data_IF_816883018461
#
_entry.id   IF_816883018461
#
_cell.length_a   1.000
_cell.length_b   1.000
_cell.length_c   1.000
_cell.angle_alpha   90.00
_cell.angle_beta   90.00
_cell.angle_gamma   90.00
#
_symmetry.space_group_name_H-M   'P 1'
#
loop_
_entity.id
_entity.type
_entity.pdbx_description
1 polymer ?
#
# COMPACT_ATOMS: atom_id res chain seq x y z
N UNK A 1 -4.68 -51.95 -0.39
CA UNK A 1 -3.98 -50.49 0.20
C UNK A 1 -4.68 -49.27 -0.38
N UNK A 2 -4.95 -48.22 0.19
CA UNK A 2 -6.17 -46.85 -0.70
C UNK A 2 -5.21 -46.36 -1.49
N UNK A 3 -4.89 -46.26 -2.47
CA UNK A 3 -3.73 -45.35 -3.45
C UNK A 3 -3.93 -43.92 -2.77
N UNK A 4 -3.15 -43.44 -1.51
CA UNK A 4 -3.22 -42.53 -1.28
C UNK A 4 -2.01 -41.30 -1.73
N UNK A 5 -2.11 -40.52 -2.44
CA UNK A 5 -0.86 -39.32 -2.87
C UNK A 5 -0.07 -38.73 -1.87
N UNK A 6 1.09 -38.53 -2.19
CA UNK A 6 2.27 -38.33 -1.08
C UNK A 6 2.32 -36.11 -1.71
N UNK A 7 2.13 -35.55 -0.47
CA UNK A 7 1.77 -33.88 -0.79
C UNK A 7 2.26 -33.24 0.40
N UNK A 8 3.51 -32.57 -0.37
CA UNK A 8 3.74 -31.49 0.38
C UNK A 8 3.59 -30.57 1.64
N UNK A 9 4.20 -29.68 2.22
CA UNK A 9 3.80 -28.36 2.82
C UNK A 9 2.67 -27.38 1.87
N UNK A 10 2.91 -27.33 0.66
CA UNK A 10 2.09 -26.76 -0.23
C UNK A 10 2.31 -27.45 -1.73
N UNK A 11 1.26 -26.72 -2.67
CA UNK A 11 0.86 -28.15 -3.75
C UNK A 11 0.23 -26.83 -4.92
N UNK A 12 -0.20 -27.04 -6.15
CA UNK A 12 -0.64 -26.40 -6.89
C UNK A 12 -1.66 -27.65 -7.46
N UNK A 13 -2.80 -27.03 -7.19
CA UNK A 13 -4.22 -27.72 -7.61
C UNK A 13 -5.06 -26.71 -8.07
N UNK A 14 -5.93 -28.01 -9.20
CA UNK A 14 -7.04 -27.07 -10.03
C UNK A 14 -8.30 -27.12 -9.60
N UNK A 15 -9.56 -26.11 -10.07
CA UNK A 15 -10.48 -26.33 -10.14
C UNK A 15 -11.33 -26.15 -11.43
N UNK A 16 -11.66 -27.34 -11.84
CA UNK A 16 -12.45 -26.93 -13.43
C UNK A 16 -13.50 -26.23 -13.71
N UNK A 17 -14.63 -26.79 -12.89
CA UNK A 17 -15.82 -25.82 -12.79
C UNK A 17 -15.86 -24.61 -12.07
N UNK A 18 -14.18 -23.99 -11.33
CA UNK A 18 -14.41 -22.57 -11.55
C UNK A 18 -13.66 -22.28 -12.50
N UNK A 19 -13.20 -22.31 -13.37
CA UNK A 19 -12.47 -22.35 -14.24
C UNK A 19 -10.91 -21.62 -13.65
N UNK A 20 -10.26 -22.13 -12.65
CA UNK A 20 -9.18 -22.16 -11.59
C UNK A 20 -8.23 -23.44 -12.41
N UNK A 21 -7.51 -22.95 -13.41
CA UNK A 21 -6.89 -24.03 -13.91
C UNK A 21 -5.28 -24.27 -12.99
N UNK A 22 -5.18 -23.36 -12.42
CA UNK A 22 -3.99 -23.62 -11.10
C UNK A 22 -3.46 -22.20 -9.93
N UNK A 23 -3.85 -22.90 -8.83
CA UNK A 23 -3.89 -22.37 -7.61
C UNK A 23 -3.13 -22.82 -6.56
N UNK A 24 -2.53 -22.35 -5.40
CA UNK A 24 -1.13 -22.47 -5.00
C UNK A 24 -1.94 -22.94 -3.74
N UNK A 25 -2.07 -23.96 -2.77
CA UNK A 25 -2.31 -24.31 -1.66
C UNK A 25 -1.75 -24.70 -0.85
N UNK A 26 -1.62 -24.00 0.37
CA UNK A 26 -1.37 -24.42 1.68
C UNK A 26 -1.66 -26.02 2.35
N UNK A 27 -1.18 -27.19 2.54
CA UNK A 27 -1.60 -27.94 2.55
C UNK A 27 -1.93 -27.89 4.96
N UNK A 28 -3.03 -27.45 5.22
CA UNK A 28 -3.27 -27.78 6.20
C UNK A 28 -4.07 -28.54 7.19
N UNK A 29 -3.21 -29.29 7.50
CA UNK A 29 -4.42 -30.11 8.41
C UNK A 29 -4.95 -29.50 9.74
N UNK A 30 -4.95 -28.14 10.09
CA UNK A 30 -5.00 -27.87 11.10
C UNK A 30 -7.16 -27.13 10.83
N UNK A 31 -6.95 -27.21 9.53
CA UNK A 31 -7.94 -26.63 9.05
C UNK A 31 -9.07 -27.62 8.80
N UNK A 32 -10.39 -27.71 9.45
CA UNK A 32 -11.43 -28.39 9.06
C UNK A 32 -11.72 -28.72 7.56
N UNK A 33 -11.86 -27.51 7.04
CA UNK A 33 -12.75 -27.56 5.97
C UNK A 33 -11.69 -26.39 4.92
N UNK A 34 -11.67 -26.88 3.75
CA UNK A 34 -10.71 -26.40 2.81
C UNK A 34 -11.78 -24.67 2.52
N UNK A 35 -10.39 -23.60 2.06
CA UNK A 35 -10.65 -22.32 1.88
C UNK A 35 -10.19 -21.66 0.38
N UNK A 36 -10.62 -20.98 -0.07
CA UNK A 36 -10.75 -20.78 -1.58
C UNK A 36 -10.50 -19.09 -1.28
N UNK A 37 -9.24 -18.40 -1.89
CA UNK A 37 -9.92 -16.64 -1.83
C UNK A 37 -10.92 -16.41 -2.76
N UNK A 38 -11.58 -15.30 -2.06
CA UNK A 38 -12.75 -14.92 -2.84
C UNK A 38 -13.12 -13.33 -2.22
N UNK A 39 -13.49 -12.99 -3.16
CA UNK A 39 -14.01 -11.22 -3.35
C UNK A 39 -14.72 -10.68 -3.45
N UNK A 40 -15.82 -9.68 -3.41
CA UNK A 40 -17.05 -9.63 -4.04
C UNK A 40 -18.34 -10.10 -4.44
N UNK A 41 -18.24 -11.10 -3.57
CA UNK A 41 -18.93 -12.16 -2.80
C UNK A 41 -20.72 -11.81 -2.90
N UNK A 42 -21.40 -11.80 -3.70
CA UNK A 42 -23.17 -11.72 -3.38
C UNK A 42 -23.60 -12.73 -3.86
N UNK A 43 -24.59 -12.93 -3.11
CA UNK A 43 -25.75 -14.02 -3.52
C UNK A 43 -26.61 -13.44 -4.45
N UNK A 44 -26.88 -14.56 -5.64
CA UNK A 44 -28.27 -14.34 -6.03
C UNK A 44 -29.31 -15.64 -6.14
N UNK A 45 -30.50 -15.21 -6.59
CA UNK A 45 -31.40 -16.76 -6.47
C UNK A 45 -31.53 -16.96 -7.93
N UNK A 46 -31.58 -18.22 -8.67
CA UNK A 46 -31.48 -18.89 -9.84
C UNK A 46 -32.29 -20.41 -10.04
N UNK A 47 -33.99 -19.94 -10.45
CA UNK A 47 -34.61 -20.69 -9.92
C UNK A 47 -35.09 -20.33 -8.20
N UNK A 48 -35.04 -21.98 -7.74
CA UNK A 48 -35.12 -21.80 -5.95
C UNK A 48 -34.01 -22.07 -5.78
N UNK A 49 -32.95 -22.33 -5.78
CA UNK A 49 -31.54 -22.52 -5.16
C UNK A 49 -30.85 -20.91 -5.38
N UNK A 50 -29.87 -20.98 -3.91
CA UNK A 50 -29.21 -20.15 -3.58
C UNK A 50 -27.62 -20.16 -4.80
N UNK A 51 -27.33 -19.15 -5.47
CA UNK A 51 -26.17 -19.04 -5.91
C UNK A 51 -25.08 -18.27 -5.47
N UNK A 52 -23.77 -17.72 -5.65
CA UNK A 52 -23.03 -16.69 -5.41
C UNK A 52 -22.03 -16.53 -6.94
N UNK A 53 -22.27 -15.08 -6.56
CA UNK A 53 -20.78 -14.44 -7.66
C UNK A 53 -19.78 -14.26 -6.71
N UNK A 54 -19.00 -14.80 -7.33
CA UNK A 54 -17.49 -13.48 -6.79
C UNK A 54 -16.29 -13.88 -7.93
N UNK A 55 -15.37 -13.07 -7.62
CA UNK A 55 -14.23 -13.13 -8.03
C UNK A 55 -12.74 -13.35 -7.63
N UNK A 56 -11.79 -14.32 -7.73
CA UNK A 56 -10.64 -14.82 -7.45
C UNK A 56 -9.32 -14.39 -8.02
N UNK A 57 -8.72 -14.45 -7.07
CA UNK A 57 -7.22 -14.04 -7.59
C UNK A 57 -6.59 -15.18 -7.08
N UNK A 58 -6.19 -15.72 -8.03
CA UNK A 58 -5.97 -17.42 -7.91
C UNK A 58 -4.20 -17.36 -7.56
N UNK A 59 -3.38 -16.29 -8.16
CA UNK A 59 -2.08 -16.18 -8.02
C UNK A 59 -1.50 -15.24 -6.59
N UNK A 60 -0.50 -15.98 -6.42
CA UNK A 60 -0.38 -14.98 -5.22
C UNK A 60 0.45 -14.09 -5.44
N UNK A 61 0.49 -12.86 -4.90
CA UNK A 61 0.68 -11.05 -5.26
C UNK A 61 0.70 -10.70 -6.48
N UNK A 62 -1.04 -11.63 -6.78
CA UNK A 62 -1.38 -10.89 -8.08
C UNK A 62 -2.93 -10.71 -8.36
N UNK A 63 -3.48 -9.31 -8.51
CA UNK A 63 -4.55 -8.72 -8.33
C UNK A 63 -5.13 -8.80 -9.55
N UNK A 64 -3.66 -9.42 -10.95
CA UNK A 64 -4.35 -9.17 -12.15
C UNK A 64 -5.05 -10.17 -12.66
N UNK A 65 -5.05 -11.28 -12.40
CA UNK A 65 -5.68 -12.56 -12.99
C UNK A 65 -7.32 -12.53 -11.78
N UNK A 66 -8.10 -11.75 -12.59
CA UNK A 66 -9.16 -12.51 -12.28
C UNK A 66 -9.97 -12.98 -12.69
N UNK A 67 -10.98 -14.28 -11.95
CA UNK A 67 -11.48 -15.27 -12.41
C UNK A 67 -12.69 -14.89 -11.59
N UNK A 68 -13.78 -14.43 -12.68
CA UNK A 68 -15.19 -14.75 -12.27
C UNK A 68 -15.85 -16.09 -11.99
N UNK A 69 -16.19 -16.39 -11.38
CA UNK A 69 -17.07 -17.75 -10.71
C UNK A 69 -18.08 -17.50 -10.18
N UNK A 70 -19.15 -18.29 -10.49
CA UNK A 70 -20.77 -18.34 -9.98
C UNK A 70 -20.64 -20.22 -10.05
N UNK A 71 -21.58 -20.25 -8.36
CA UNK A 71 -21.44 -21.67 -7.82
C UNK A 71 -22.58 -21.44 -6.91
N UNK A 72 -23.64 -22.81 -6.87
CA UNK A 72 -24.16 -23.31 -5.83
C UNK A 72 -23.90 -23.05 -4.56
N UNK A 73 -24.77 -22.42 -3.48
CA UNK A 73 -24.58 -22.34 -2.70
C UNK A 73 -25.10 -23.78 -1.51
N UNK A 74 -24.52 -24.78 -1.02
CA UNK A 74 -24.86 -25.75 -0.37
C UNK A 74 -24.83 -25.41 1.21
N UNK A 75 -24.43 -24.47 1.57
CA UNK A 75 -24.36 -24.29 3.13
C UNK A 75 -23.92 -23.00 3.76
N UNK A 76 -24.48 -22.58 4.59
CA UNK A 76 -23.27 -21.12 5.31
C UNK A 76 -22.62 -21.74 6.75
N UNK A 77 -21.55 -21.91 6.61
CA UNK A 77 -21.07 -22.15 7.83
C UNK A 77 -20.29 -21.21 8.68
N UNK A 78 -20.56 -21.10 10.20
CA UNK A 78 -19.33 -20.82 10.93
C UNK A 78 -17.93 -20.78 10.59
N UNK A 79 -17.41 -20.04 10.60
CA UNK A 79 -15.75 -20.60 10.61
C UNK A 79 -15.21 -19.57 11.48
N UNK A 80 -14.67 -20.02 12.66
CA UNK A 80 -13.53 -19.28 13.62
C UNK A 80 -12.51 -19.01 12.64
N UNK A 81 -11.60 -17.91 12.69
CA UNK A 81 -10.40 -18.49 12.79
C UNK A 81 -9.70 -18.16 13.92
N UNK A 82 -7.84 -18.40 13.61
CA UNK A 82 -6.99 -18.39 14.95
C UNK A 82 -6.76 -17.16 15.31
N UNK A 83 -7.55 -16.72 14.86
CA UNK A 83 -8.27 -15.15 16.05
C UNK A 83 -8.45 -14.83 16.69
N UNK A 84 -9.78 -15.84 16.70
CA UNK A 84 -10.60 -15.82 17.86
C UNK A 84 -11.38 -15.77 17.20
N UNK A 85 -11.99 -14.76 15.70
CA UNK A 85 -12.93 -14.00 14.96
C UNK A 85 -13.75 -15.30 14.61
N UNK A 86 -14.93 -14.95 14.24
CA UNK A 86 -16.34 -15.95 14.04
C UNK A 86 -16.47 -15.54 12.42
N UNK A 87 -16.58 -15.85 11.46
CA UNK A 87 -17.14 -15.17 10.46
C UNK A 87 -18.13 -16.17 9.70
N UNK A 88 -19.61 -16.22 9.04
CA UNK A 88 -19.85 -16.75 8.56
C UNK A 88 -19.70 -16.46 6.85
N UNK A 89 -19.39 -18.21 6.23
CA UNK A 89 -19.22 -18.44 4.97
C UNK A 89 -20.37 -19.09 4.06
N UNK A 90 -20.20 -18.15 2.89
CA UNK A 90 -20.51 -19.42 2.05
C UNK A 90 -19.94 -20.77 1.44
N UNK A 91 -20.11 -22.26 1.60
CA UNK A 91 -20.21 -23.27 1.44
C UNK A 91 -20.37 -23.44 -0.36
N UNK A 92 -19.28 -23.99 -0.75
CA UNK A 92 -19.60 -24.47 -2.53
C UNK A 92 -18.93 -25.34 -2.24
N UNK A 93 -19.66 -26.47 -3.49
CA UNK A 93 -18.51 -27.96 -3.68
C UNK A 93 -18.54 -27.96 -5.27
N UNK A 94 -17.45 -28.21 -5.47
CA UNK A 94 -16.46 -28.30 -6.58
C UNK A 94 -15.32 -29.57 -6.72
N UNK A 95 -15.46 -30.06 -8.26
CA UNK A 95 -14.32 -30.76 -8.06
C UNK A 95 -12.46 -30.10 -8.08
N UNK A 96 -12.00 -30.80 -7.04
CA UNK A 96 -10.50 -30.52 -7.00
C UNK A 96 -9.87 -32.03 -7.68
N UNK A 97 -8.44 -31.03 -8.40
CA UNK A 97 -7.86 -31.54 -9.01
C UNK A 97 -6.37 -31.48 -8.58
N UNK A 98 -5.48 -32.13 -7.94
CA UNK A 98 -4.27 -32.51 -7.57
C UNK A 98 -3.41 -33.98 -7.79
N UNK A 99 -2.30 -33.98 -7.66
CA UNK A 99 -1.61 -34.88 -8.16
C UNK A 99 -1.88 -36.03 -9.33
N UNK A 100 -2.15 -35.72 -10.04
CA UNK A 100 -3.59 -36.43 -11.24
C UNK A 100 -4.85 -37.36 -10.89
N UNK A 101 -5.60 -36.98 -9.13
CA UNK A 101 -6.57 -36.73 -8.67
C UNK A 101 -7.22 -36.27 -9.00
N UNK A 102 -8.77 -36.82 -9.15
CA UNK A 102 -10.22 -35.51 -9.14
C UNK A 102 -10.97 -35.98 -8.23
N UNK A 103 -11.22 -35.40 -7.45
CA UNK A 103 -12.60 -35.48 -6.47
C UNK A 103 -12.64 -34.27 -6.15
N UNK A 104 -14.50 -34.40 -5.31
CA UNK A 104 -15.25 -33.85 -5.14
C UNK A 104 -15.10 -32.84 -3.63
N UNK A 105 -14.73 -31.56 -3.06
CA UNK A 105 -14.65 -31.05 -1.96
C UNK A 105 -15.43 -29.89 -2.06
N UNK A 106 -15.36 -29.34 -0.48
CA UNK A 106 -16.32 -28.49 -0.04
C UNK A 106 -15.04 -27.29 0.38
N UNK A 107 -15.85 -25.98 -0.67
CA UNK A 107 -14.74 -25.26 -0.49
C UNK A 107 -15.64 -23.55 0.10
N UNK A 108 -15.46 -23.69 1.81
CA UNK A 108 -15.63 -21.66 2.36
C UNK A 108 -15.21 -20.45 1.14
N UNK A 109 -16.38 -19.93 1.05
CA UNK A 109 -15.39 -18.51 0.52
C UNK A 109 -14.65 -17.79 1.28
N UNK A 110 -13.92 -17.32 1.33
CA UNK A 110 -12.81 -16.28 2.16
C UNK A 110 -12.21 -15.11 1.67
N UNK A 111 -12.28 -14.06 2.45
CA UNK A 111 -11.09 -13.13 1.80
C UNK A 111 -10.12 -13.45 2.66
N UNK A 112 -8.75 -13.59 1.28
CA UNK A 112 -7.56 -14.18 1.91
C UNK A 112 -6.43 -13.29 1.81
N UNK A 113 -6.92 -11.96 1.19
CA UNK A 113 -6.00 -11.32 0.71
C UNK A 113 -4.74 -10.82 1.33
N UNK A 114 -5.30 -10.62 2.69
CA UNK A 114 -3.69 -10.44 3.80
C UNK A 114 -3.13 -11.78 4.64
N UNK A 115 -3.52 -12.61 3.87
CA UNK A 115 -2.84 -14.24 4.05
C UNK A 115 -1.74 -14.78 2.96
N UNK A 116 -0.87 -15.12 3.35
CA UNK A 116 -0.10 -15.86 2.45
C UNK A 116 0.00 -16.98 1.83
N UNK A 117 -1.29 -17.45 1.23
CA UNK A 117 -1.98 -18.28 0.57
C UNK A 117 -3.46 -18.36 -0.31
N UNK A 118 -3.48 -17.77 -0.87
CA UNK A 118 -4.75 -18.23 -2.03
C UNK A 118 -5.89 -19.07 -1.92
N UNK A 119 -5.45 -20.44 -1.40
CA UNK A 119 -6.65 -21.52 -1.13
C UNK A 119 -5.43 -22.16 0.46
N UNK A 120 -6.33 -23.04 1.07
CA UNK A 120 -5.85 -23.83 1.92
C UNK A 120 -6.66 -25.26 1.43
N UNK A 121 -6.04 -26.10 1.82
CA UNK A 121 -6.45 -27.41 1.61
C UNK A 121 -6.81 -28.10 3.15
N UNK A 122 -7.80 -28.09 3.50
CA UNK A 122 -8.37 -28.69 4.85
C UNK A 122 -8.08 -29.99 5.01
N UNK A 123 -8.40 -30.82 6.30
CA UNK A 123 -8.57 -32.34 6.61
C UNK A 123 -9.60 -32.88 5.73
N UNK A 124 -10.67 -32.39 5.53
CA UNK A 124 -12.05 -33.05 5.18
C UNK A 124 -11.54 -33.12 3.70
N UNK A 125 -10.84 -32.47 2.59
CA UNK A 125 -10.38 -32.87 1.40
C UNK A 125 -9.17 -33.83 1.37
N UNK A 126 -8.48 -33.86 2.17
CA UNK A 126 -7.61 -35.08 2.49
C UNK A 126 -7.81 -35.95 2.83
N UNK A 127 -8.58 -36.56 3.69
CA UNK A 127 -9.29 -37.54 4.25
C UNK A 127 -9.04 -38.93 3.97
N UNK A 128 -8.35 -39.70 3.82
CA UNK A 128 -8.41 -41.47 2.96
C UNK A 128 -7.54 -41.12 1.72
N UNK A 129 -7.34 -39.72 1.38
CA UNK A 129 -7.18 -39.81 -0.08
C UNK A 129 -5.32 -39.25 -0.14
N UNK A 130 -4.85 -38.82 0.83
CA UNK A 130 -3.35 -37.96 0.79
C UNK A 130 -2.77 -38.15 2.33
N UNK A 131 -1.64 -38.42 1.82
CA UNK A 131 -0.57 -38.34 2.89
C UNK A 131 0.46 -36.61 2.80
N UNK A 132 0.44 -36.33 4.05
CA UNK A 132 1.36 -35.08 4.08
C UNK A 132 2.64 -35.60 4.41
N UNK A 133 3.30 -35.27 3.40
CA UNK A 133 5.25 -34.43 4.00
C UNK A 133 5.53 -33.25 4.17
N UNK A 134 5.81 -33.26 5.66
CA UNK A 134 5.36 -31.89 6.11
C UNK A 134 7.38 -31.09 5.44
N UNK A 135 8.41 -32.03 5.22
CA UNK A 135 9.59 -31.70 4.64
C UNK A 135 9.36 -31.24 3.47
N UNK A 136 8.39 -31.70 2.72
CA UNK A 136 8.63 -31.29 1.04
C UNK A 136 7.46 -29.96 0.85
N UNK A 137 7.95 -29.81 -0.69
CA UNK A 137 7.05 -28.98 -1.36
C UNK A 137 6.67 -29.00 -2.88
N UNK A 138 5.34 -28.86 -3.39
CA UNK A 138 4.73 -29.25 -4.56
C UNK A 138 5.54 -31.19 -5.14
N UNK A 139 4.96 -31.61 -4.15
CA UNK A 139 5.73 -33.40 -4.35
C UNK A 139 4.72 -33.68 -5.76
N UNK A 140 3.70 -33.16 -5.86
CA UNK A 140 2.39 -33.36 -6.83
C UNK A 140 2.62 -33.05 -8.12
N UNK A 141 3.83 -31.55 -8.29
CA UNK A 141 4.34 -30.94 -9.33
C UNK A 141 4.66 -29.44 -9.02
N UNK A 142 5.19 -28.97 -10.12
CA UNK A 142 5.41 -27.43 -9.73
C UNK A 142 4.93 -26.53 -11.37
N UNK A 143 4.59 -25.68 -11.43
CA UNK A 143 3.74 -25.24 -12.56
C UNK A 143 4.36 -23.32 -12.76
N UNK A 144 5.26 -23.87 -13.68
CA UNK A 144 6.70 -22.87 -13.68
C UNK A 144 5.60 -21.83 -14.21
N UNK A 145 6.21 -20.18 -13.91
CA UNK A 145 5.49 -19.19 -14.13
C UNK A 145 5.06 -18.88 -16.42
N UNK A 146 6.19 -19.27 -16.65
CA UNK A 146 5.51 -19.73 -18.19
C UNK A 146 4.22 -20.21 -18.76
N UNK A 147 3.70 -21.43 -17.72
CA UNK A 147 3.19 -22.23 -17.84
C UNK A 147 1.56 -21.41 -17.43
N UNK A 148 1.90 -20.66 -16.10
CA UNK A 148 0.80 -19.93 -15.16
C UNK A 148 0.36 -18.36 -16.46
N UNK A 149 1.58 -18.15 -16.83
CA UNK A 149 1.08 -16.43 -18.34
C UNK A 149 0.19 -17.39 -19.21
N UNK A 150 0.70 -18.63 -19.80
CA UNK A 150 -0.53 -19.50 -20.88
C UNK A 150 -1.62 -19.78 -20.12
N UNK A 151 -1.73 -20.37 -18.79
CA UNK A 151 -3.10 -21.02 -18.43
C UNK A 151 -3.88 -19.57 -18.06
N UNK A 152 -3.53 -18.74 -17.58
CA UNK A 152 -4.21 -17.74 -17.27
C UNK A 152 -4.34 -16.29 -18.47
N UNK A 153 -3.90 -16.76 -19.92
CA UNK A 153 -4.08 -15.73 -20.70
C UNK A 153 -3.40 -14.37 -20.16
N UNK A 154 -2.27 -14.40 -19.14
CA UNK A 154 -1.35 -12.85 -19.03
C UNK A 154 -0.58 -12.86 -20.34
N UNK A 155 -1.23 -12.31 -21.11
CA UNK A 155 -0.93 -11.88 -22.68
C UNK A 155 0.63 -11.35 -22.63
N UNK A 156 1.49 -11.99 -23.20
CA UNK A 156 3.16 -10.91 -22.95
C UNK A 156 2.24 -9.85 -23.64
N UNK A 157 2.88 -8.59 -22.32
CA UNK A 157 2.48 -6.98 -22.77
C UNK A 157 3.55 -7.14 -23.51
N UNK A 158 2.51 -6.66 -24.92
CA UNK A 158 3.60 -5.70 -25.84
C UNK A 158 4.18 -4.47 -25.43
N UNK A 159 5.40 -5.01 -26.31
CA UNK A 159 6.13 -3.36 -25.46
C UNK A 159 5.70 -2.44 -26.78
N UNK A 160 4.95 -1.77 -25.93
CA UNK A 160 5.10 -0.49 -26.72
C UNK A 160 4.52 0.74 -25.49
N UNK A 161 4.29 0.45 -24.22
CA UNK A 161 4.04 1.29 -23.50
C UNK A 161 5.32 2.36 -23.09
N UNK A 162 5.18 3.20 -22.00
CA UNK A 162 6.51 4.10 -21.46
C UNK A 162 7.39 3.25 -20.42
N UNK A 163 8.70 3.98 -20.51
CA UNK A 163 9.77 3.17 -19.77
C UNK A 163 9.80 3.83 -18.17
N UNK A 164 9.44 3.05 -17.35
CA UNK A 164 9.26 3.87 -15.96
C UNK A 164 9.96 3.17 -15.04
N UNK A 165 10.79 4.05 -14.53
CA UNK A 165 11.41 3.54 -13.00
C UNK A 165 10.71 3.68 -12.00
N UNK A 166 11.24 2.60 -11.03
CA UNK A 166 10.55 2.96 -9.37
C UNK A 166 11.87 2.98 -8.64
N UNK A 167 12.25 3.90 -8.18
CA UNK A 167 13.54 4.32 -7.34
C UNK A 167 12.84 3.78 -5.71
N UNK A 168 13.15 2.64 -5.59
CA UNK A 168 12.47 2.15 -3.86
C UNK A 168 14.08 1.90 -3.09
N UNK A 169 13.94 1.83 -1.59
CA UNK A 169 14.60 1.39 -1.08
C UNK A 169 14.36 -0.22 -0.74
N UNK A 170 13.37 -0.90 -0.68
CA UNK A 170 12.57 -2.18 -0.94
C UNK A 170 11.67 -2.25 -2.11
N UNK A 171 12.44 -2.85 -2.74
CA UNK A 171 11.10 -3.46 -4.29
C UNK A 171 10.31 -4.95 -4.04
N UNK A 172 10.41 -5.45 -2.61
CA UNK A 172 9.75 -6.46 -1.93
C UNK A 172 7.83 -5.91 -1.11
N UNK A 173 8.24 -4.65 -0.43
CA UNK A 173 7.63 -3.55 -0.11
C UNK A 173 5.80 -3.98 -0.60
N UNK A 174 5.08 -3.83 -0.20
CA UNK A 174 3.59 -3.97 -0.71
C UNK A 174 3.57 -2.86 -1.76
N UNK A 175 3.73 -1.03 -1.14
CA UNK A 175 3.45 0.08 -2.38
C UNK A 175 4.44 -0.30 -3.56
N UNK A 176 5.58 -1.08 -3.47
CA UNK A 176 6.36 -1.41 -4.19
C UNK A 176 6.10 -2.08 -5.55
N UNK A 177 5.91 -3.27 -4.61
CA UNK A 177 4.97 -4.13 -5.48
C UNK A 177 3.83 -3.79 -6.22
N UNK A 178 2.61 -3.27 -5.66
CA UNK A 178 1.71 -2.59 -6.50
C UNK A 178 2.17 -1.75 -7.62
N UNK A 179 3.08 -0.99 -7.40
CA UNK A 179 3.39 0.23 -8.19
C UNK A 179 4.00 -0.86 -9.84
N UNK A 180 4.56 -1.88 -9.23
CA UNK A 180 5.27 -2.23 -10.48
C UNK A 180 4.14 -3.44 -11.01
N UNK A 181 3.08 -4.00 -10.22
CA UNK A 181 2.01 -4.47 -11.07
C UNK A 181 1.50 -3.62 -11.90
N UNK A 182 0.98 -2.62 -11.37
CA UNK A 182 -0.07 -1.34 -12.12
C UNK A 182 0.37 -1.15 -13.37
N UNK A 183 2.08 -0.96 -12.94
CA UNK A 183 2.77 -0.26 -14.48
C UNK A 183 2.63 -1.42 -15.57
N UNK A 184 2.65 -2.70 -15.19
CA UNK A 184 2.80 -3.77 -16.10
C UNK A 184 1.74 -3.97 -16.63
N UNK A 185 0.42 -4.19 -15.78
CA UNK A 185 -1.07 -3.90 -16.01
C UNK A 185 -0.69 -3.27 -16.92
N UNK A 186 -0.71 -2.23 -17.11
CA UNK A 186 -1.08 -0.72 -18.08
C UNK A 186 -0.49 -0.78 -19.50
N UNK A 187 0.44 -2.11 -19.22
CA UNK A 187 1.26 -2.16 -20.69
C UNK A 187 2.89 -1.74 -20.68
N UNK A 188 3.16 -1.08 -19.59
CA UNK A 188 4.34 -0.33 -19.65
C UNK A 188 5.65 -1.67 -18.78
N UNK A 189 6.64 -0.66 -19.10
CA UNK A 189 8.25 -1.28 -19.51
C UNK A 189 8.81 -0.77 -17.92
N UNK A 190 8.86 -1.57 -16.71
CA UNK A 190 8.57 -1.24 -15.20
C UNK A 190 10.38 -1.90 -15.08
N UNK A 191 11.06 -0.58 -14.40
CA UNK A 191 12.43 -0.78 -13.77
C UNK A 191 12.49 -0.58 -12.49
N UNK A 192 13.37 -1.23 -11.91
CA UNK A 192 13.49 -1.23 -10.41
C UNK A 192 14.74 -0.57 -10.39
N UNK A 193 14.80 0.31 -9.88
CA UNK A 193 16.42 1.32 -9.08
C UNK A 193 16.06 1.14 -7.45
N UNK A 194 16.86 0.17 -7.32
CA UNK A 194 17.39 -0.55 -5.58
C UNK A 194 18.18 0.85 -5.18
N UNK A 195 17.83 2.05 -4.84
CA UNK A 195 18.61 3.19 -4.30
C UNK A 195 19.96 2.63 -3.37
N UNK A 196 20.32 1.54 -2.70
CA UNK A 196 21.08 0.99 -2.42
C UNK A 196 22.51 0.55 -3.21
N UNK A 197 21.72 -0.06 -4.05
CA UNK A 197 22.68 -0.62 -5.51
C UNK A 197 22.90 0.68 -6.29
N UNK A 198 22.79 2.00 -6.18
CA UNK A 198 23.17 2.59 -7.14
C UNK A 198 24.28 3.59 -7.32
N UNK A 199 24.79 4.14 -7.91
CA UNK A 199 26.06 5.23 -7.64
C UNK A 199 26.05 6.38 -8.63
N UNK A 200 26.46 7.57 -8.58
CA UNK A 200 26.67 8.56 -9.46
C UNK A 200 27.92 8.66 -9.76
N UNK A 201 28.66 8.67 -11.11
CA UNK A 201 29.38 9.43 -11.12
C UNK A 201 29.71 10.83 -12.02
N UNK A 202 30.18 11.88 -11.04
CA UNK A 202 29.86 13.11 -12.01
C UNK A 202 31.60 13.78 -12.56
N UNK A 203 31.18 13.93 -13.89
CA UNK A 203 32.34 14.54 -14.32
C UNK A 203 32.05 15.69 -15.24
N UNK A 204 32.71 16.67 -15.82
CA UNK A 204 32.47 17.74 -16.93
C UNK A 204 31.90 17.19 -18.11
N UNK A 205 32.45 15.83 -18.87
CA UNK A 205 31.93 14.75 -19.61
C UNK A 205 31.09 13.42 -19.19
N UNK A 206 29.53 13.45 -19.75
CA UNK A 206 29.26 12.52 -19.92
C UNK A 206 28.64 11.75 -18.12
N UNK A 207 27.91 12.77 -17.10
CA UNK A 207 27.14 11.97 -15.78
C UNK A 207 26.52 10.85 -16.26
N UNK A 208 26.89 9.75 -15.46
CA UNK A 208 26.34 8.33 -15.13
C UNK A 208 26.15 8.03 -13.83
N UNK A 209 25.10 7.03 -14.19
CA UNK A 209 24.49 6.14 -13.07
C UNK A 209 24.88 4.71 -13.34
N UNK A 210 25.34 4.08 -12.40
CA UNK A 210 24.96 2.76 -12.15
C UNK A 210 24.15 2.08 -11.50
N UNK A 211 23.84 0.57 -11.74
CA UNK A 211 22.35 0.05 -11.06
C UNK A 211 22.72 -1.57 -10.68
N UNK A 212 23.49 -1.79 -10.01
CA UNK A 212 23.96 -3.23 -9.64
C UNK A 212 24.85 -3.48 -10.18
N UNK A 213 26.16 -2.55 -10.23
CA UNK A 213 27.46 -2.96 -10.88
C UNK A 213 27.69 -2.66 -12.35
N UNK A 214 26.24 -2.23 -12.98
CA UNK A 214 26.61 -2.38 -14.59
C UNK A 214 25.99 -0.47 -14.65
N UNK A 215 26.34 -0.10 -15.48
CA UNK A 215 25.87 1.34 -16.14
C UNK A 215 24.71 1.59 -16.42
N UNK A 216 23.80 2.01 -15.57
CA UNK A 216 22.45 2.58 -16.58
C UNK A 216 22.46 2.91 -17.66
N UNK A 217 22.13 2.80 -18.84
CA UNK A 217 21.76 3.22 -20.50
C UNK A 217 20.55 3.08 -20.65
N UNK A 218 19.47 2.82 -20.00
CA UNK A 218 17.91 3.60 -20.22
C UNK A 218 17.65 4.58 -20.17
N UNK A 219 17.36 5.07 -21.14
CA UNK A 219 16.54 5.91 -20.95
C UNK A 219 14.87 5.79 -20.62
N UNK A 220 14.82 6.66 -19.44
CA UNK A 220 13.19 6.59 -18.83
C UNK A 220 12.46 7.80 -19.03
N UNK A 221 10.89 7.32 -19.47
CA UNK A 221 10.13 8.18 -19.62
C UNK A 221 10.37 8.81 -18.73
N UNK A 222 9.41 7.96 -17.35
CA UNK A 222 9.22 8.59 -16.14
C UNK A 222 9.94 7.68 -14.93
N UNK A 223 9.96 8.48 -13.82
CA UNK A 223 10.58 7.83 -12.69
C UNK A 223 9.70 8.24 -10.92
N UNK A 224 9.33 6.86 -10.65
CA UNK A 224 8.35 7.29 -9.63
C UNK A 224 9.04 7.01 -7.93
N UNK A 225 9.59 8.07 -7.56
CA UNK A 225 10.83 7.82 -5.98
C UNK A 225 9.51 7.05 -5.22
N UNK A 226 9.81 6.58 -4.27
CA UNK A 226 9.38 5.11 -3.45
C UNK A 226 10.21 5.16 -1.90
N UNK A 227 10.66 5.99 -1.85
CA UNK A 227 11.40 5.70 -0.74
C UNK A 227 11.32 6.08 1.43
N UNK A 228 12.24 5.54 2.08
CA UNK A 228 11.69 6.39 3.26
C UNK A 228 12.66 7.76 3.40
N UNK A 229 12.13 8.50 4.87
CA UNK A 229 13.40 9.66 5.16
C UNK A 229 14.33 9.14 5.26
N UNK A 230 15.11 8.02 5.68
CA UNK A 230 17.09 7.79 5.44
C UNK A 230 17.36 7.70 4.22
N UNK A 231 16.82 7.59 3.15
CA UNK A 231 17.03 7.55 1.79
C UNK A 231 16.44 9.20 0.81
N UNK A 232 16.55 9.82 1.90
CA UNK A 232 16.46 11.47 1.58
C UNK A 232 17.32 12.20 0.59
N UNK A 233 18.67 12.27 1.40
CA UNK A 233 19.57 12.77 0.66
C UNK A 233 20.12 11.82 -0.80
N UNK A 234 20.66 10.29 -0.27
CA UNK A 234 20.91 9.57 -1.44
C UNK A 234 19.63 9.79 -2.60
N UNK A 235 18.66 9.38 -2.94
CA UNK A 235 17.14 9.38 -3.27
C UNK A 235 17.14 10.64 -4.03
N UNK A 236 17.50 11.71 -3.65
CA UNK A 236 17.26 13.09 -3.80
C UNK A 236 18.54 13.33 -4.95
N UNK A 237 19.65 13.08 -4.89
CA UNK A 237 20.68 13.04 -5.82
C UNK A 237 20.03 12.45 -7.01
N UNK A 238 19.66 11.10 -6.97
CA UNK A 238 19.52 10.17 -8.12
C UNK A 238 18.12 11.06 -8.82
N UNK A 239 17.17 11.37 -8.22
CA UNK A 239 16.06 11.99 -8.70
C UNK A 239 16.76 13.64 -9.65
N UNK A 240 17.88 14.58 -9.12
CA UNK A 240 18.11 15.37 -9.60
C UNK A 240 18.89 14.72 -10.94
N UNK A 241 19.88 13.65 -10.70
CA UNK A 241 20.45 13.27 -12.29
C UNK A 241 19.29 12.84 -13.18
N UNK A 242 18.19 11.93 -12.89
CA UNK A 242 17.03 11.56 -14.01
C UNK A 242 16.13 13.21 -14.53
N UNK A 243 15.83 14.18 -13.13
CA UNK A 243 15.60 16.10 -13.62
C UNK A 243 16.25 16.22 -14.60
N UNK A 244 17.83 15.89 -14.64
CA UNK A 244 18.85 16.66 -15.61
C UNK A 244 18.73 15.82 -16.66
N UNK A 245 18.35 14.49 -16.69
CA UNK A 245 17.97 13.72 -18.16
C UNK A 245 16.75 14.22 -18.94
N UNK A 246 15.92 15.34 -18.24
CA UNK A 246 14.18 15.60 -18.60
C UNK A 246 13.59 14.29 -18.30
N UNK A 247 14.27 13.44 -17.67
CA UNK A 247 12.81 12.54 -17.46
C UNK A 247 11.80 12.84 -16.00
N UNK A 248 10.34 12.34 -16.12
CA UNK A 248 8.97 13.25 -15.72
C UNK A 248 9.21 12.20 -14.32
N UNK A 249 9.72 13.29 -13.25
CA UNK A 249 9.65 12.69 -12.29
C UNK A 249 8.41 12.99 -11.21
N UNK A 250 7.72 11.80 -10.19
CA UNK A 250 6.53 12.29 -9.60
C UNK A 250 7.13 11.30 -8.11
N UNK A 251 7.29 12.22 -7.05
CA UNK A 251 7.42 13.57 -6.89
C UNK A 251 9.46 13.88 -7.80
N UNK A 252 9.26 15.39 -7.62
CA UNK A 252 10.71 16.11 -7.53
C UNK A 252 11.96 15.71 -6.76
N UNK A 253 12.99 15.73 -6.78
CA UNK A 253 13.44 16.26 -5.77
C UNK A 253 13.42 17.41 -4.56
N UNK A 254 12.92 18.07 -5.25
CA UNK A 254 12.81 19.75 -4.13
C UNK A 254 11.64 19.64 -3.36
N UNK A 255 10.48 18.99 -4.03
CA UNK A 255 9.25 18.64 -3.46
C UNK A 255 9.26 17.30 -2.10
N UNK A 256 9.85 16.30 -2.66
CA UNK A 256 10.70 15.73 -1.37
C UNK A 256 11.18 15.86 -0.40
N UNK A 257 12.37 16.67 -0.97
CA UNK A 257 12.64 17.57 0.06
C UNK A 257 12.42 18.70 1.23
N UNK A 258 11.41 19.43 0.39
CA UNK A 258 10.57 20.40 1.07
C UNK A 258 9.83 19.64 2.19
N UNK A 259 8.79 18.80 1.66
CA UNK A 259 8.17 17.66 2.44
C UNK A 259 8.36 17.08 3.50
N UNK A 260 10.17 16.34 3.55
CA UNK A 260 10.61 15.75 4.61
C UNK A 260 11.54 16.74 5.64
N UNK A 261 11.09 18.00 5.43
CA UNK A 261 11.99 19.11 6.29
C UNK A 261 10.19 19.60 7.21
N UNK A 262 9.98 19.25 8.78
CA UNK A 262 8.73 19.53 9.00
C UNK A 262 8.41 21.24 9.05
N UNK A 263 9.95 22.15 9.57
CA UNK A 263 9.89 23.12 9.35
C UNK A 263 9.71 23.84 8.41
N UNK A 264 10.47 23.30 6.83
CA UNK A 264 9.93 24.14 5.70
C UNK A 264 8.53 24.09 5.09
N UNK A 265 8.02 22.74 5.65
CA UNK A 265 7.05 22.27 5.29
C UNK A 265 5.73 23.06 5.75
N UNK A 266 5.89 22.85 7.18
CA UNK A 266 4.89 23.91 7.88
C UNK A 266 5.21 25.54 7.32
N UNK A 267 6.57 26.14 6.98
CA UNK A 267 6.41 27.39 6.66
C UNK A 267 5.84 27.67 5.08
N UNK A 268 6.17 26.27 4.43
CA UNK A 268 5.33 26.24 3.12
C UNK A 268 4.11 26.69 2.82
N UNK A 269 3.36 25.89 3.80
CA UNK A 269 1.98 26.05 3.77
C UNK A 269 1.04 27.59 4.84
N UNK A 270 2.08 28.00 5.19
CA UNK A 270 1.75 29.14 5.74
C UNK A 270 1.82 30.31 4.92
N UNK A 271 2.84 30.15 4.43
CA UNK A 271 3.13 31.59 3.33
C UNK A 271 1.67 31.21 1.91
N UNK A 272 1.58 29.90 1.99
CA UNK A 272 0.25 29.84 1.18
C UNK A 272 -0.79 29.86 1.24
N UNK A 273 -0.88 30.51 2.75
CA UNK A 273 -2.73 30.82 3.83
C UNK A 273 -2.76 29.81 3.71
N UNK A 274 -2.43 28.50 4.09
CA UNK A 274 -3.25 27.25 4.51
C UNK A 274 -2.76 27.37 5.89
N UNK A 275 -4.53 26.89 6.64
CA UNK A 275 -4.36 26.81 8.29
C UNK A 275 -3.40 25.38 8.65
N UNK A 276 -2.99 26.10 10.10
CA UNK A 276 -2.38 25.18 10.49
C UNK A 276 -2.18 24.98 12.27
N UNK A 277 -2.05 23.46 12.61
CA UNK A 277 -1.96 24.21 14.20
C UNK A 277 -1.18 25.16 14.62
N UNK A 278 -1.31 26.06 15.75
CA UNK A 278 -0.02 26.65 16.47
C UNK A 278 1.01 25.52 16.61
N UNK A 279 1.82 25.77 16.06
CA UNK A 279 2.76 24.91 16.20
C UNK A 279 4.48 26.34 16.20
N UNK A 280 5.05 25.75 17.45
CA UNK A 280 6.45 26.46 17.40
C UNK A 280 7.24 25.04 17.31
N UNK A 281 9.04 25.58 17.24
CA UNK A 281 9.79 24.81 17.06
C UNK A 281 10.99 25.61 17.85
N UNK A 282 11.80 24.21 18.69
CA UNK A 282 13.04 24.84 19.38
C UNK A 282 14.23 23.49 19.80
N UNK A 283 14.83 24.50 19.24
CA UNK A 283 16.53 23.85 19.14
C UNK A 283 17.43 23.58 20.45
N UNK A 284 17.03 24.29 21.43
CA UNK A 284 17.44 23.89 22.52
C UNK A 284 16.15 23.81 23.60
N UNK A 285 16.65 22.98 25.08
CA UNK A 285 15.75 23.51 26.21
C UNK A 285 15.09 24.24 26.27
N UNK A 286 16.10 25.83 26.57
CA UNK A 286 15.51 26.60 27.07
C UNK A 286 14.68 27.22 26.14
N UNK A 287 14.93 27.54 24.60
CA UNK A 287 13.89 27.68 23.36
C UNK A 287 12.99 27.05 23.35
N UNK A 288 12.73 25.64 23.58
CA UNK A 288 11.29 24.90 23.31
C UNK A 288 10.58 25.33 25.01
N UNK A 289 11.32 25.17 25.86
CA UNK A 289 10.15 25.64 26.96
C UNK A 289 9.86 26.90 27.11
N UNK A 290 10.38 27.65 26.66
CA UNK A 290 9.98 29.30 26.29
C UNK A 290 8.64 29.71 25.60
N UNK A 291 8.80 28.39 24.48
CA UNK A 291 7.56 27.43 23.64
C UNK A 291 6.30 28.01 24.30
N UNK A 292 6.16 26.89 25.28
CA UNK A 292 5.12 26.30 25.98
C UNK A 292 4.06 27.35 26.18
N UNK A 293 4.41 28.21 26.64
CA UNK A 293 3.67 29.59 27.43
C UNK A 293 3.34 30.27 26.05
N UNK A 294 4.11 30.58 25.10
CA UNK A 294 3.72 31.12 23.65
C UNK A 294 2.47 30.95 23.01
N UNK A 295 2.70 29.24 23.49
CA UNK A 295 1.19 28.56 23.07
C UNK A 295 0.37 27.96 23.29
N UNK A 296 0.32 29.08 24.43
CA UNK A 296 -1.26 29.22 25.30
C UNK A 296 -0.72 27.84 26.52
N UNK A 297 0.15 26.95 26.45
CA UNK A 297 0.10 26.09 27.70
C UNK A 297 -0.67 25.07 27.22
N UNK A 298 -0.51 23.94 28.44
CA UNK A 298 -0.92 22.77 28.20
C UNK A 298 -2.52 22.39 28.01
N UNK A 299 -3.07 21.49 27.21
CA UNK A 299 -2.56 20.51 26.58
C UNK A 299 -1.55 20.48 25.43
N UNK A 300 -0.61 20.21 25.03
CA UNK A 300 -0.18 20.18 24.05
C UNK A 300 0.80 19.14 23.69
N UNK A 301 1.31 18.83 22.15
CA UNK A 301 1.55 17.97 21.27
C UNK A 301 3.20 17.60 20.92
N UNK A 302 4.03 17.42 21.67
CA UNK A 302 5.46 17.61 21.31
C UNK A 302 5.84 16.37 20.56
N UNK A 303 6.68 16.68 19.33
CA UNK A 303 7.58 15.67 18.78
C UNK A 303 9.04 15.77 18.54
N UNK A 304 9.97 14.64 19.18
CA UNK A 304 10.89 14.71 18.53
C UNK A 304 11.52 14.25 17.16
N UNK A 305 12.07 15.27 16.94
CA UNK A 305 12.53 15.23 14.96
C UNK A 305 14.35 15.56 15.18
N UNK A 306 14.44 14.40 14.58
CA UNK A 306 16.63 13.85 14.31
C UNK A 306 16.09 13.81 12.74
N UNK A 307 17.14 14.57 12.09
CA UNK A 307 17.73 14.63 10.81
C UNK A 307 16.30 14.01 9.85
N UNK A 308 15.26 15.03 10.08
CA UNK A 308 13.73 14.91 9.61
C UNK A 308 13.10 13.42 9.74
N UNK A 309 13.54 12.82 10.59
CA UNK A 309 12.32 11.33 11.48
C UNK A 309 12.26 11.95 12.25
N UNK A 310 11.08 11.49 12.21
CA UNK A 310 10.51 11.52 14.00
C UNK A 310 10.98 10.49 14.78
N UNK A 311 11.37 11.11 15.88
CA UNK A 311 11.71 9.79 17.04
C UNK A 311 10.90 9.28 18.00
N UNK A 312 9.93 10.60 18.63
CA UNK A 312 9.10 9.87 19.67
C UNK A 312 8.14 11.00 19.75
N UNK A 313 6.85 11.08 19.88
CA UNK A 313 5.60 11.92 19.96
C UNK A 313 5.01 11.44 21.28
N UNK A 314 4.60 12.80 21.73
CA UNK A 314 3.97 12.43 23.43
C UNK A 314 3.00 13.78 22.89
N UNK A 315 1.36 13.37 24.10
CA UNK A 315 0.80 14.50 24.79
C UNK A 315 0.80 14.79 25.88
N UNK A 316 1.28 15.86 26.36
CA UNK A 316 1.66 16.26 27.75
C UNK A 316 0.77 17.19 28.15
N UNK A 317 0.21 16.65 29.17
CA UNK A 317 -1.54 17.65 29.60
C UNK A 317 -1.35 18.42 30.65
N UNK A 318 0.11 18.56 31.32
CA UNK A 318 0.70 19.56 32.06
C UNK A 318 2.01 20.24 31.60
N UNK A 319 2.04 22.00 31.92
CA UNK A 319 3.38 22.15 31.62
C UNK A 319 4.36 21.84 32.51
N UNK A 320 4.29 20.81 33.54
CA UNK A 320 5.82 20.38 33.64
C UNK A 320 5.80 19.12 32.72
N UNK A 321 4.74 18.45 32.81
CA UNK A 321 4.73 17.33 31.89
C UNK A 321 5.65 17.04 30.46
N UNK A 322 4.85 18.49 30.03
CA UNK A 322 5.61 19.07 28.16
C UNK A 322 7.52 19.61 29.03
N UNK A 323 7.61 20.09 29.99
CA UNK A 323 9.05 20.62 30.27
C UNK A 323 9.96 19.45 30.39
N UNK A 324 9.60 18.19 31.03
CA UNK A 324 10.17 17.10 31.18
C UNK A 324 9.77 16.54 29.96
N UNK A 325 9.11 16.07 29.17
CA UNK A 325 9.59 15.75 27.99
C UNK A 325 10.34 16.22 27.19
N UNK A 326 10.31 17.65 26.86
CA UNK A 326 11.43 18.44 26.32
C UNK A 326 12.84 18.32 26.53
N UNK A 327 12.89 17.93 27.85
CA UNK A 327 13.97 18.09 28.62
C UNK A 327 14.42 15.97 27.67
N UNK A 328 13.53 15.35 28.02
CA UNK A 328 13.89 14.12 27.25
C UNK A 328 14.37 13.89 26.17
N UNK A 329 13.84 14.73 25.27
CA UNK A 329 13.60 14.21 24.05
C UNK A 329 15.02 15.13 23.55
N UNK A 330 15.53 16.42 24.17
CA UNK A 330 16.76 16.73 23.93
C UNK A 330 18.41 16.09 24.41
N UNK A 331 18.11 14.99 25.35
CA UNK A 331 18.70 14.44 25.55
C UNK A 331 19.04 13.42 24.61
N UNK A 332 18.29 13.22 23.24
CA UNK A 332 18.64 12.20 22.33
C UNK A 332 18.66 13.20 21.33
N UNK A 333 19.67 14.00 21.50
CA UNK A 333 20.24 14.97 20.85
C UNK A 333 19.02 15.53 19.47
N UNK A 334 17.81 15.85 19.57
CA UNK A 334 16.92 15.81 18.69
C UNK A 334 15.99 17.28 18.95
N UNK A 335 15.56 17.80 17.77
CA UNK A 335 14.87 18.91 17.80
C UNK A 335 13.71 18.73 18.59
N UNK A 336 12.91 19.83 19.07
CA UNK A 336 11.14 19.62 19.81
C UNK A 336 10.42 20.46 18.78
N UNK A 337 9.54 19.79 17.63
CA UNK A 337 8.32 20.58 17.70
C UNK A 337 7.63 20.27 18.93
N UNK A 338 6.96 21.91 19.01
CA UNK A 338 5.92 21.95 20.07
C UNK A 338 4.37 22.12 19.63
N UNK A 339 3.06 21.66 19.30
CA UNK A 339 2.42 21.77 18.35
C UNK A 339 0.68 22.02 19.45
N UNK A 340 -0.19 23.03 19.49
CA UNK A 340 -1.52 22.64 20.36
C UNK A 340 -2.13 21.56 19.76
N UNK A 341 -2.70 21.31 21.15
CA UNK A 341 -3.67 20.20 21.26
C UNK A 341 -5.49 20.70 20.72
N UNK A 342 -5.54 19.74 19.72
CA UNK A 342 -6.67 20.15 18.88
C UNK A 342 -8.00 19.13 19.33
N UNK A 343 -8.29 19.67 21.00
CA UNK A 343 -9.59 18.90 21.49
C UNK A 343 -10.48 18.69 21.07
N UNK A 344 -11.29 19.35 20.27
CA UNK A 344 -12.70 18.69 20.13
C UNK A 344 -12.56 18.11 18.78
N UNK A 345 -11.14 17.97 18.16
CA UNK A 345 -11.06 16.64 17.24
C UNK A 345 -11.10 14.94 17.71
N UNK A 346 -11.33 15.35 19.15
CA UNK A 346 -11.21 13.78 19.56
C UNK A 346 -10.30 12.93 19.55
N UNK A 347 -9.40 12.93 19.33
CA UNK A 347 -7.97 12.29 18.93
C UNK A 347 -8.42 11.37 17.37
N UNK A 348 -9.53 12.11 16.92
CA UNK A 348 -9.46 11.85 15.63
C UNK A 348 -8.78 12.66 14.53
N UNK A 349 -8.39 11.87 13.01
CA UNK A 349 -7.68 12.64 11.88
C UNK A 349 -8.06 11.95 11.06
N UNK A 350 -7.75 12.78 9.70
CA UNK A 350 -8.31 12.45 7.83
C UNK A 350 -6.88 12.15 7.72
N UNK A 351 -7.08 10.73 6.77
CA UNK A 351 -5.50 10.98 6.00
C UNK A 351 -6.20 11.00 4.77
N UNK A 352 -5.59 11.61 3.96
CA UNK A 352 -5.94 11.75 2.82
C UNK A 352 -5.18 11.49 1.52
N UNK A 353 -5.19 10.89 0.75
CA UNK A 353 -4.44 10.64 -0.25
C UNK A 353 -4.59 11.34 -1.71
N UNK A 354 -3.70 12.47 -2.08
CA UNK A 354 -3.96 13.42 -3.10
C UNK A 354 -2.94 13.04 -4.23
N UNK A 355 -3.41 12.80 -5.33
CA UNK A 355 -2.87 12.17 -6.62
C UNK A 355 -3.20 13.49 -7.83
N UNK A 356 -1.96 13.99 -8.54
CA UNK A 356 -2.49 15.05 -9.41
C UNK A 356 -3.49 15.92 -9.32
N UNK A 357 -3.80 16.77 -7.67
CA UNK A 357 -4.44 17.82 -7.76
C UNK A 357 -5.87 16.95 -7.27
N UNK A 358 -5.97 15.73 -7.19
CA UNK A 358 -7.28 15.10 -6.50
C UNK A 358 -6.92 14.49 -5.40
N UNK A 359 -8.20 14.36 -4.38
CA UNK A 359 -8.07 13.45 -3.51
C UNK A 359 -8.69 12.41 -3.90
N UNK A 360 -8.02 11.10 -3.98
CA UNK A 360 -8.54 10.24 -4.76
C UNK A 360 -9.00 8.80 -3.08
N UNK A 361 -8.64 9.05 -2.09
CA UNK A 361 -8.92 8.13 -1.40
C UNK A 361 -8.14 8.78 -0.02
N UNK A 362 -9.47 8.82 1.40
CA UNK A 362 -9.76 9.16 2.12
C UNK A 362 -10.28 8.26 3.68
N UNK A 363 -9.05 8.25 4.94
CA UNK A 363 -9.21 7.56 6.09
C UNK A 363 -9.65 8.32 6.98
N UNK A 364 -10.06 7.77 7.80
CA UNK A 364 -11.03 8.11 9.28
C UNK A 364 -9.93 7.67 10.31
N UNK A 365 -8.63 7.86 11.41
CA UNK A 365 -7.95 7.42 11.83
C UNK A 365 -8.18 7.81 13.58
N UNK A 366 -8.22 6.61 14.35
CA UNK A 366 -8.18 7.04 15.97
C UNK A 366 -6.58 7.09 16.11
N UNK A 367 -6.45 8.11 16.74
CA UNK A 367 -5.35 8.06 17.32
C UNK A 367 -5.21 7.84 18.90
N UNK A 368 -4.82 6.46 19.44
CA UNK A 368 -4.88 5.95 20.44
C UNK A 368 -4.25 6.70 21.97
N UNK A 369 -4.39 7.39 22.84
CA UNK A 369 -3.89 7.81 23.68
C UNK A 369 -3.04 6.62 24.34
N UNK A 370 -1.42 7.35 23.69
CA UNK A 370 -0.24 6.27 23.97
C UNK A 370 0.13 6.21 25.09
N UNK A 371 -0.56 5.58 25.97
CA UNK A 371 0.50 4.89 26.83
C UNK A 371 0.87 3.15 27.13
N UNK A 372 0.53 2.85 25.83
CA UNK A 372 1.31 1.24 25.77
C UNK A 372 1.54 0.73 24.02
N UNK A 373 2.01 1.67 23.01
CA UNK A 373 2.71 0.78 22.05
C UNK A 373 3.84 2.09 21.34
N UNK A 374 5.16 1.12 21.44
CA UNK A 374 5.97 1.57 20.34
C UNK A 374 6.32 1.56 19.15
N UNK A 375 6.30 2.74 18.60
CA UNK A 375 6.51 2.94 17.13
C UNK A 375 5.90 4.03 16.14
N UNK A 376 6.39 4.61 14.95
CA UNK A 376 6.39 5.79 14.49
C UNK A 376 4.12 5.39 13.68
N UNK A 377 3.67 4.42 13.58
CA UNK A 377 2.48 4.02 12.86
C UNK A 377 1.57 3.26 13.88
N UNK A 378 1.51 4.01 15.18
CA UNK A 378 0.33 3.77 16.19
C UNK A 378 -1.09 4.33 15.97
N UNK A 379 -1.44 4.55 14.75
CA UNK A 379 -3.26 4.86 14.66
C UNK A 379 -3.87 3.88 13.95
N UNK A 380 -4.80 3.29 14.79
CA UNK A 380 -5.80 2.16 14.38
C UNK A 380 -6.54 3.22 13.31
N UNK A 381 -6.25 2.86 11.87
CA UNK A 381 -7.73 3.01 10.69
C UNK A 381 -8.62 2.41 11.01
N UNK A 382 -9.83 3.21 11.25
CA UNK A 382 -11.22 3.05 11.57
C UNK A 382 -12.06 2.70 9.99
N UNK A 383 -11.89 3.34 9.35
CA UNK A 383 -12.91 3.36 8.48
C UNK A 383 -12.31 4.36 6.79
N UNK A 384 -12.99 3.78 6.20
CA UNK A 384 -12.95 4.87 4.75
C UNK A 384 -14.34 5.64 4.70
N UNK A 385 -13.64 7.56 4.55
CA UNK A 385 -14.62 8.41 4.71
C UNK A 385 -14.50 9.27 3.34
N UNK A 386 -15.95 10.19 3.24
CA UNK A 386 -16.01 11.11 2.29
C UNK A 386 -15.97 12.61 2.88
N UNK A 387 -14.29 12.80 2.61
CA UNK A 387 -14.09 14.10 2.90
C UNK A 387 -14.90 15.61 2.53
N UNK A 388 -15.17 16.27 3.03
CA UNK A 388 -16.24 17.52 3.17
C UNK A 388 -14.93 18.44 1.72
N UNK A 389 -16.24 19.20 1.24
CA UNK A 389 -15.71 20.07 0.39
C UNK A 389 -13.99 20.85 0.55
N UNK A 390 -14.27 21.66 2.03
CA UNK A 390 -13.36 22.22 2.58
C UNK A 390 -12.31 21.60 2.74
N UNK A 391 -12.24 20.22 3.24
CA UNK A 391 -11.40 19.39 3.64
C UNK A 391 -10.75 19.05 2.29
N UNK A 392 -11.28 18.17 1.08
CA UNK A 392 -11.04 18.45 -0.17
C UNK A 392 -9.95 19.19 -0.97
N UNK A 393 -10.34 20.92 -0.65
CA UNK A 393 -10.38 21.68 -1.29
C UNK A 393 -8.63 22.47 -0.61
N UNK A 394 -8.81 21.81 0.79
CA UNK A 394 -7.39 22.37 1.71
C UNK A 394 -6.49 21.38 1.29
N UNK A 395 -6.71 20.20 1.32
CA UNK A 395 -5.56 19.07 0.94
C UNK A 395 -4.86 19.04 -0.48
N UNK A 396 -5.97 19.67 -1.21
CA UNK A 396 -5.00 19.78 -3.01
C UNK A 396 -4.40 20.96 -2.91
N UNK A 397 -4.81 22.05 -2.30
CA UNK A 397 -4.07 23.35 -1.92
C UNK A 397 -2.44 23.11 -1.16
N UNK A 398 -2.29 21.98 -0.45
CA UNK A 398 -1.84 22.01 1.08
C UNK A 398 -0.33 20.82 -0.19
N UNK A 399 -0.85 19.93 -1.39
CA UNK A 399 -0.36 19.47 -2.28
C UNK A 399 0.60 20.25 -2.75
N UNK A 400 -0.27 21.51 -3.98
CA UNK A 400 0.65 22.66 -4.84
C UNK A 400 0.82 23.35 -3.68
N UNK A 401 1.02 23.90 -2.66
CA UNK A 401 1.78 24.55 -2.16
C UNK A 401 3.56 24.07 -2.07
N UNK A 402 3.65 22.68 -1.60
CA UNK A 402 4.77 22.12 -1.19
C UNK A 402 5.28 21.56 -2.79
N UNK A 403 4.23 21.69 -3.78
CA UNK A 403 4.87 20.91 -5.14
C UNK A 403 4.85 19.88 -5.24
N UNK A 404 4.32 18.75 -4.70
CA UNK A 404 4.27 17.80 -4.70
C UNK A 404 2.76 17.21 -5.95
N UNK A 405 2.96 15.90 -6.43
CA UNK A 405 1.98 15.46 -7.05
C UNK A 405 1.26 13.94 -6.56
N UNK A 406 1.99 13.30 -5.79
CA UNK A 406 1.58 12.11 -5.22
C UNK A 406 1.91 11.94 -3.94
N UNK A 407 0.85 12.70 -2.72
CA UNK A 407 1.05 12.57 -1.41
C UNK A 407 -0.17 12.49 -0.72
N UNK A 408 0.74 12.56 0.59
CA UNK A 408 -0.29 12.35 2.04
C UNK A 408 -0.60 13.43 2.52
N UNK A 409 -1.61 13.85 3.11
CA UNK A 409 -2.11 15.09 3.64
C UNK A 409 -2.82 14.43 4.92
N UNK A 410 -2.01 14.54 6.05
CA UNK A 410 -3.29 14.38 7.31
C UNK A 410 -3.76 15.76 7.58
N UNK A 411 -5.27 15.81 8.21
CA UNK A 411 -6.09 16.89 8.11
C UNK A 411 -6.53 16.36 9.82
N UNK A 412 -6.95 17.84 10.65
CA UNK A 412 -7.66 17.62 11.73
C UNK A 412 -8.55 18.63 11.79
N UNK A 413 -9.83 18.04 12.07
CA UNK A 413 -11.15 18.75 12.54
C UNK A 413 -11.02 20.23 13.93
N UNK A 414 -10.84 20.85 13.24
CA UNK A 414 -11.46 22.43 14.63
C UNK A 414 -12.54 23.01 14.31
N UNK A 415 -12.90 23.70 15.53
CA UNK A 415 -14.09 24.26 15.85
C UNK A 415 -13.97 25.68 14.59
N UNK A 416 -12.43 26.04 14.06
CA UNK A 416 -11.95 26.88 12.93
C UNK A 416 -11.58 26.60 11.71
N UNK A 417 -12.45 25.79 11.55
CA UNK A 417 -12.60 24.46 10.68
C UNK A 417 -11.34 23.48 9.87
N UNK A 418 -10.93 23.26 8.71
CA UNK A 418 -10.24 22.41 8.81
C UNK A 418 -8.71 22.80 8.90
N UNK A 419 -7.42 21.72 9.86
CA UNK A 419 -6.44 22.37 9.47
C UNK A 419 -5.37 21.24 9.04
N UNK A 420 -3.66 21.04 8.68
CA UNK A 420 -3.50 20.57 8.01
C UNK A 420 -1.88 20.31 8.88
N UNK A 421 -2.25 18.92 9.78
CA UNK A 421 -1.22 18.31 10.66
C UNK A 421 0.45 18.00 9.82
N UNK A 422 0.35 17.04 8.64
CA UNK A 422 1.15 16.90 7.70
C UNK A 422 1.00 16.89 6.30
N UNK A 423 2.02 17.04 5.50
CA UNK A 423 1.99 16.73 4.27
C UNK A 423 3.30 15.91 3.93
N UNK A 424 3.42 14.55 3.22
CA UNK A 424 4.31 13.78 3.15
C UNK A 424 4.40 13.05 1.55
N UNK A 425 5.50 13.11 1.16
CA UNK A 425 5.50 12.06 0.08
C UNK A 425 5.77 11.24 0.01
N UNK A 426 5.83 10.18 -1.09
CA UNK A 426 5.57 8.62 -0.90
C UNK A 426 4.64 8.09 0.22
N UNK A 427 3.47 8.26 0.05
CA UNK A 427 2.51 7.20 1.26
C UNK A 427 2.87 5.98 1.07
N UNK A 428 2.74 5.55 2.17
CA UNK A 428 1.82 3.79 2.40
C UNK A 428 1.10 3.43 1.54
N UNK A 429 0.82 2.53 0.71
CA UNK A 429 -0.62 2.60 -0.01
C UNK A 429 -1.55 1.28 0.45
N UNK A 430 -0.93 0.16 1.21
CA UNK A 430 -1.30 -0.71 2.18
C UNK A 430 -2.34 -0.95 2.72
N UNK A 431 -2.31 0.05 3.84
CA UNK A 431 -3.41 -0.03 4.68
C UNK A 431 -4.26 1.08 3.49
N UNK A 432 -4.52 2.29 3.39
CA UNK A 432 -4.89 2.77 2.29
C UNK A 432 -6.11 1.68 1.13
N UNK A 433 -5.24 1.12 0.59
CA UNK A 433 -5.88 0.04 -0.64
C UNK A 433 -6.62 -1.07 0.26
N UNK A 434 -6.32 -1.56 1.44
CA UNK A 434 -7.33 -2.35 2.49
C UNK A 434 -8.31 -2.06 3.12
N UNK A 435 -8.34 -0.66 3.25
CA UNK A 435 -9.30 0.22 4.22
C UNK A 435 -10.71 1.06 2.93
N UNK A 436 -9.82 0.97 1.76
CA UNK A 436 -10.58 2.07 0.84
C UNK A 436 -11.31 0.87 -0.40
N UNK A 437 -10.51 -0.25 -0.45
CA UNK A 437 -10.65 -1.07 -1.57
C UNK A 437 -10.37 -0.50 -2.83
N UNK A 438 -9.22 0.62 -3.25
CA UNK A 438 -9.48 1.57 -4.44
C UNK A 438 -8.31 1.03 -4.79
N UNK A 439 -7.77 0.56 -6.41
CA UNK A 439 -6.65 1.01 -6.80
C UNK A 439 -6.16 1.66 -7.03
N UNK A 440 -4.94 2.43 -5.81
CA UNK A 440 -4.18 3.81 -5.94
C UNK A 440 -3.13 3.29 -6.58
N UNK A 441 -2.75 2.40 -6.66
CA UNK A 441 -1.04 2.08 -7.49
C UNK A 441 -1.14 2.57 -8.93
N UNK A 442 -2.49 2.05 -9.44
CA UNK A 442 -3.19 1.74 -10.82
C UNK A 442 -3.34 3.47 -10.50
N UNK A 443 -4.15 4.11 -9.65
CA UNK A 443 -4.55 5.47 -10.01
C UNK A 443 -2.75 6.45 -10.31
N UNK A 444 -1.72 6.39 -9.27
CA UNK A 444 -0.62 6.96 -9.65
C UNK A 444 0.28 6.39 -11.00
N UNK A 445 0.29 5.09 -11.79
CA UNK A 445 0.33 5.60 -12.96
C UNK A 445 -0.34 5.82 -13.95
N UNK A 446 -1.47 6.30 -13.97
CA UNK A 446 -2.28 7.22 -14.65
C UNK A 446 -1.77 8.63 -14.58
N UNK A 447 -1.32 9.04 -13.05
CA UNK A 447 -1.09 10.54 -13.24
C UNK A 447 0.59 10.29 -14.16
N UNK A 448 0.86 9.64 -13.96
CA UNK A 448 2.36 9.41 -14.83
C UNK A 448 2.15 9.51 -16.35
N UNK A 449 1.11 8.61 -16.86
CA UNK A 449 0.67 8.55 -17.94
C UNK A 449 0.37 9.99 -18.58
N UNK A 450 -0.88 10.47 -17.88
CA UNK A 450 -1.84 12.10 -18.02
C UNK A 450 -0.48 13.39 -17.92
N UNK A 451 0.80 12.68 -17.29
CA UNK A 451 1.80 14.01 -16.95
C UNK A 451 2.70 13.90 -18.66
N UNK A 452 2.68 12.29 -18.95
CA UNK A 452 3.30 12.37 -20.20
C UNK A 452 2.27 12.54 -21.44
N UNK A 453 1.21 12.96 -21.49
CA UNK A 453 0.12 12.79 -22.52
C UNK A 453 0.01 11.60 -22.64
N UNK A 454 0.76 10.65 -22.84
CA UNK A 454 0.22 8.67 -23.04
C UNK A 454 -1.38 8.63 -22.71
N UNK A 455 -1.51 7.92 -23.86
CA UNK A 455 -2.78 7.46 -24.33
C UNK A 455 -2.50 5.97 -24.47
N UNK A 456 -3.62 4.70 -24.00
CA UNK A 456 -3.41 3.30 -23.84
C UNK A 456 -3.90 2.99 -25.68
N UNK A 457 -3.34 1.80 -25.95
CA UNK A 457 -3.52 1.37 -27.29
C UNK A 457 -5.56 1.17 -27.29
N UNK A 458 -6.12 1.18 -26.01
CA UNK A 458 -7.08 1.09 -26.24
C UNK A 458 -8.02 2.18 -26.35
N UNK A 459 -7.42 3.06 -25.79
CA UNK A 459 -8.01 4.44 -25.78
C UNK A 459 -7.65 4.97 -27.23
N UNK A 460 -6.45 4.46 -27.99
CA UNK A 460 -5.92 5.57 -29.16
C UNK A 460 -7.10 4.81 -29.97
N UNK A 461 -7.58 3.44 -30.10
CA UNK A 461 -8.61 2.73 -31.29
C UNK A 461 -9.75 3.52 -30.86
N UNK A 462 -10.59 4.13 -30.39
CA UNK A 462 -11.84 4.58 -29.54
C UNK A 462 -11.69 5.98 -30.52
N UNK A 463 -10.44 6.52 -30.70
CA UNK A 463 -9.99 7.91 -30.93
C UNK A 463 -10.53 7.76 -32.88
N UNK A 464 -9.69 6.57 -32.87
CA UNK A 464 -9.71 6.21 -34.91
C UNK A 464 -11.29 5.88 -35.12
N UNK A 465 -12.20 5.64 -34.15
CA UNK A 465 -13.43 5.50 -34.89
C UNK A 465 -14.48 6.09 -34.06
N UNK A 466 -14.33 7.26 -33.70
CA UNK A 466 -15.32 8.05 -33.10
C UNK A 466 -15.84 9.07 -34.64
N UNK A 467 -16.81 9.29 -34.92
CA UNK A 467 -17.15 10.00 -36.24
C UNK A 467 -17.13 11.18 -36.24
#
# INVERSE_FOLDING_TARGET
>A
MKNRIIVGSQEWCAFPELGVPAIKARVDSGARTSAIHSHHVRSFKRGQKTWVRFEIHPLQHNRMTVLRCEAEVIDRRAVKSSSGHTEKRYVIVTPLQIGGQVFVVELTLANRDSMGYRMLLGREAMQGRMLVDPEGSFLTGVVAEQELDRLYGRGRITPGGLKIGLLAANPEEYSSRRLLEAGRKRGHQMHVLPIQSCSLQLGPAAPAMQSRGATFSDRLDALIPWFGSEWTTGGCALLRYFEGLNTVVLNSAASIRQSRDPVSCLQGLLRSGLGIPTTGFGWSPTAAAALVDKLGGAPLILRAIKESRLLASVRAETRAAAEAAIQAMQSLDANVLIQEFIAEAQSTDLRCLVINGRVVACVERQVADRAHQTGPDATTLTSGVRPSAQEKKLAVRAVRAIGLVVARVDLIRSHRGPLILDVSAAPDLDDLEKTTGKDLAQTIIKAVEQRLNWQTPAEQSRLVHSP
#
